data_IF_908880433029
#
_entry.id   IF_908880433029
#
_cell.length_a   1.000
_cell.length_b   1.000
_cell.length_c   1.000
_cell.angle_alpha   90.00
_cell.angle_beta   90.00
_cell.angle_gamma   90.00
#
_symmetry.space_group_name_H-M   'P 1'
#
loop_
_entity.id
_entity.type
_entity.pdbx_description
1 polymer ?
#
# COMPACT_ATOMS: atom_id res chain seq x y z
N UNK A 1 -45.11 26.45 17.98
CA UNK A 1 -44.20 27.54 17.49
C UNK A 1 -42.84 27.34 17.48
N UNK A 2 -42.35 26.52 16.26
CA UNK A 2 -40.63 26.11 16.03
C UNK A 2 -39.77 27.33 16.14
N UNK A 3 -39.08 27.90 17.35
CA UNK A 3 -38.30 28.56 16.44
C UNK A 3 -37.10 28.22 15.59
N UNK A 4 -36.97 28.64 13.94
CA UNK A 4 -36.15 29.04 13.21
C UNK A 4 -34.54 29.09 13.65
N UNK A 5 -33.77 27.91 14.32
CA UNK A 5 -32.51 28.04 14.27
C UNK A 5 -31.68 28.79 12.91
N UNK A 6 -31.52 30.24 13.74
CA UNK A 6 -30.86 31.00 12.56
C UNK A 6 -29.04 31.06 12.46
N UNK A 7 -29.01 30.03 11.54
CA UNK A 7 -26.94 29.40 11.25
C UNK A 7 -26.64 31.03 11.67
N UNK A 8 -25.48 31.44 11.89
CA UNK A 8 -25.04 32.73 11.75
C UNK A 8 -23.95 32.63 10.36
N UNK A 9 -24.49 33.16 10.01
CA UNK A 9 -23.62 33.93 8.69
C UNK A 9 -22.42 34.70 9.19
N UNK A 10 -21.18 33.88 8.26
CA UNK A 10 -19.54 33.95 8.54
C UNK A 10 -20.07 35.44 7.55
N UNK A 11 -19.00 36.33 8.46
CA UNK A 11 -18.67 37.80 7.68
C UNK A 11 -17.99 37.04 6.31
N UNK A 12 -17.54 37.93 5.56
CA UNK A 12 -16.99 37.99 3.94
C UNK A 12 -15.22 37.66 4.52
N UNK A 13 -14.51 38.90 5.48
CA UNK A 13 -13.34 38.69 5.75
C UNK A 13 -13.19 37.55 6.40
N UNK A 14 -13.74 37.00 7.26
CA UNK A 14 -13.62 35.64 8.03
C UNK A 14 -13.66 34.56 7.30
N UNK A 15 -14.45 34.51 6.04
CA UNK A 15 -14.30 33.58 5.29
C UNK A 15 -13.10 33.51 4.34
N UNK A 16 -12.88 34.82 3.79
CA UNK A 16 -11.76 35.15 2.67
C UNK A 16 -10.45 34.84 3.97
N UNK A 17 -10.06 35.05 4.79
CA UNK A 17 -9.15 34.28 5.73
C UNK A 17 -9.05 32.96 6.02
N UNK A 18 -10.07 32.14 6.64
CA UNK A 18 -10.52 30.70 6.28
C UNK A 18 -9.97 30.11 4.89
N UNK A 19 -10.03 30.77 3.84
CA UNK A 19 -9.83 30.12 2.57
C UNK A 19 -8.54 30.63 1.99
N UNK A 20 -7.52 31.53 2.50
CA UNK A 20 -6.33 31.45 2.39
C UNK A 20 -5.67 30.84 2.90
N UNK A 21 -6.13 30.65 4.50
CA UNK A 21 -5.12 29.84 5.16
C UNK A 21 -5.23 28.23 4.62
N UNK A 22 -6.18 27.98 4.72
CA UNK A 22 -6.38 26.32 4.00
C UNK A 22 -5.75 26.43 2.65
N UNK A 23 -5.73 27.30 1.87
CA UNK A 23 -5.26 27.48 0.27
C UNK A 23 -3.06 27.07 0.91
N UNK A 24 -2.99 27.67 2.14
CA UNK A 24 -1.74 27.82 2.05
C UNK A 24 -1.66 26.31 3.11
N UNK A 25 -1.87 25.51 3.83
CA UNK A 25 -1.69 24.36 4.17
C UNK A 25 -1.90 23.48 3.20
N UNK A 26 -2.89 23.30 1.88
CA UNK A 26 -2.39 22.54 0.56
C UNK A 26 -1.08 22.97 0.37
N UNK A 27 -0.79 24.30 0.13
CA UNK A 27 0.06 24.19 -1.11
C UNK A 27 1.79 23.73 -0.24
N UNK A 28 1.55 23.86 0.94
CA UNK A 28 2.82 23.36 2.22
C UNK A 28 2.70 21.63 1.82
N UNK A 29 1.52 20.95 1.93
CA UNK A 29 1.33 20.02 1.69
C UNK A 29 1.72 19.14 -0.07
N UNK A 30 1.54 19.60 -0.64
CA UNK A 30 1.62 19.54 -1.92
C UNK A 30 3.16 19.87 -2.57
N UNK A 31 4.16 20.94 -1.84
CA UNK A 31 5.00 21.05 -1.84
C UNK A 31 5.78 19.83 -1.36
N UNK A 32 5.73 18.99 0.00
CA UNK A 32 5.78 18.31 0.87
C UNK A 32 6.13 16.96 -0.01
N UNK A 33 4.99 16.70 -0.80
CA UNK A 33 4.92 15.74 -1.53
C UNK A 33 5.55 15.26 -3.13
N UNK A 34 5.86 16.93 -3.56
CA UNK A 34 7.02 16.88 -4.56
C UNK A 34 8.37 16.79 -4.69
N UNK A 35 8.78 17.14 -2.93
CA UNK A 35 9.72 16.59 -2.67
C UNK A 35 10.30 15.58 -2.12
N UNK A 36 9.03 14.21 -2.04
CA UNK A 36 9.44 12.95 -1.60
C UNK A 36 9.35 12.80 -0.44
N UNK A 37 8.79 14.41 0.83
CA UNK A 37 8.33 14.07 2.31
C UNK A 37 6.94 13.27 2.28
N UNK A 38 6.39 13.27 1.66
CA UNK A 38 5.10 12.63 1.96
C UNK A 38 4.48 11.92 0.37
N UNK A 39 3.96 11.03 0.79
CA UNK A 39 3.36 9.32 0.58
C UNK A 39 2.12 9.44 0.16
N UNK A 40 0.81 9.37 -0.78
CA UNK A 40 -0.09 9.22 -0.87
C UNK A 40 -0.56 7.91 -0.06
N UNK A 41 -1.09 7.88 1.38
CA UNK A 41 -1.58 6.67 1.89
C UNK A 41 -2.08 5.44 1.15
N UNK A 42 -3.32 6.12 0.03
CA UNK A 42 -4.07 5.05 -0.87
C UNK A 42 -2.98 4.29 -1.60
N UNK A 43 -2.31 4.96 -2.23
CA UNK A 43 -1.06 4.46 -3.28
C UNK A 43 -0.36 3.38 -2.46
N UNK A 44 0.10 3.90 -1.46
CA UNK A 44 1.02 3.08 -0.51
C UNK A 44 0.46 1.88 0.12
N UNK A 45 -0.79 2.11 0.62
CA UNK A 45 -1.34 0.70 0.77
C UNK A 45 -1.42 -0.04 -0.71
N UNK A 46 -1.83 0.46 -1.82
CA UNK A 46 -2.53 -0.19 -3.15
C UNK A 46 -1.33 -1.15 -3.50
N UNK A 47 0.35 -0.39 -2.98
CA UNK A 47 1.58 -1.04 -3.45
C UNK A 47 1.84 -2.20 -3.03
N UNK A 48 1.82 -1.97 -1.50
CA UNK A 48 1.86 -3.09 -0.50
C UNK A 48 0.70 -4.29 -0.78
N UNK A 49 -0.59 -3.77 -0.86
CA UNK A 49 -1.42 -5.18 -1.49
C UNK A 49 -1.13 -5.78 -2.57
N UNK A 50 -0.89 -5.14 -2.98
CA UNK A 50 -0.25 -6.30 -4.61
C UNK A 50 1.13 -6.65 -4.61
N UNK A 51 2.23 -5.55 -4.00
CA UNK A 51 3.53 -6.91 -3.30
C UNK A 51 2.71 -7.94 -2.67
N UNK A 52 2.13 -8.32 -1.49
CA UNK A 52 1.76 -8.78 -0.50
C UNK A 52 0.92 -9.69 -1.20
N UNK A 53 0.26 -9.87 -2.46
CA UNK A 53 -0.82 -10.83 -3.30
C UNK A 53 0.19 -11.53 -4.26
N UNK A 54 1.17 -10.85 -4.82
CA UNK A 54 1.70 -11.76 -5.82
C UNK A 54 2.96 -12.77 -4.60
N UNK A 55 3.73 -12.36 -3.33
CA UNK A 55 3.90 -13.25 -2.97
C UNK A 55 2.93 -14.47 -2.47
N UNK A 56 2.15 -14.13 -1.90
CA UNK A 56 0.81 -15.39 -1.60
C UNK A 56 0.49 -16.25 -2.64
N UNK A 57 0.42 -15.95 -3.91
CA UNK A 57 0.01 -16.49 -5.22
C UNK A 57 1.08 -17.53 -5.64
N UNK A 58 2.58 -16.64 -5.93
CA UNK A 58 3.60 -17.64 -5.94
C UNK A 58 4.05 -18.61 -4.99
N UNK A 59 3.24 -18.52 -3.45
CA UNK A 59 4.24 -19.33 -2.30
C UNK A 59 2.70 -20.42 -2.64
N UNK A 60 1.75 -20.17 -3.07
CA UNK A 60 1.01 -20.54 -3.09
C UNK A 60 0.66 -22.22 -3.97
N UNK A 61 1.20 -21.37 -5.13
CA UNK A 61 1.40 -22.06 -6.12
C UNK A 61 2.82 -22.87 -6.02
N UNK A 62 3.48 -23.00 -5.20
CA UNK A 62 4.70 -24.02 -5.02
C UNK A 62 4.52 -25.60 -4.94
N UNK A 63 3.49 -26.13 -4.33
CA UNK A 63 2.81 -27.07 -4.08
C UNK A 63 2.42 -28.22 -5.42
N UNK A 64 1.91 -26.96 -6.44
CA UNK A 64 1.56 -27.46 -7.92
C UNK A 64 2.27 -27.50 -8.91
N UNK A 65 3.38 -26.79 -8.37
CA UNK A 65 4.67 -27.09 -9.31
C UNK A 65 5.53 -28.12 -8.49
N UNK A 66 5.99 -28.19 -7.75
CA UNK A 66 6.84 -28.98 -7.10
C UNK A 66 6.03 -30.88 -6.72
N UNK A 67 4.96 -31.02 -6.81
CA UNK A 67 4.16 -32.20 -6.33
C UNK A 67 4.66 -33.16 -6.74
N UNK A 68 5.01 -33.16 -8.66
CA UNK A 68 5.52 -34.46 -9.65
C UNK A 68 7.05 -34.16 -9.05
N UNK A 69 7.81 -33.56 -8.81
CA UNK A 69 9.01 -33.67 -8.45
C UNK A 69 9.47 -33.90 -7.59
N UNK A 70 8.79 -33.57 -6.19
CA UNK A 70 9.07 -34.48 -4.66
C UNK A 70 9.01 -35.32 -4.60
N UNK A 71 7.78 -35.86 -5.71
CA UNK A 71 7.06 -37.39 -5.35
C UNK A 71 8.37 -38.45 -5.33
N UNK A 72 8.17 -39.60 -4.39
CA UNK A 72 9.40 -40.18 -4.03
C UNK A 72 11.30 -40.18 -3.91
N UNK A 73 10.97 -38.63 -3.31
CA UNK A 73 12.13 -38.23 -3.03
C UNK A 73 12.40 -38.40 -1.41
N UNK A 74 14.02 -38.48 -1.02
CA UNK A 74 14.44 -38.12 0.39
C UNK A 74 13.91 -37.24 0.78
N UNK A 75 13.97 -37.05 2.53
CA UNK A 75 13.79 -35.87 3.42
C UNK A 75 14.53 -34.98 3.21
N UNK A 76 16.22 -35.14 2.84
CA UNK A 76 16.92 -34.27 2.90
C UNK A 76 16.92 -33.68 1.24
N UNK A 77 17.09 -34.14 0.30
CA UNK A 77 16.83 -34.01 -1.09
C UNK A 77 14.53 -32.88 -1.05
N UNK A 78 13.97 -32.81 -0.32
CA UNK A 78 12.98 -32.49 -0.57
C UNK A 78 13.20 -31.16 -0.10
N UNK A 79 13.86 -31.21 1.25
CA UNK A 79 13.97 -29.67 1.95
C UNK A 79 14.87 -28.81 1.06
N UNK A 80 15.64 -29.12 0.18
CA UNK A 80 16.49 -28.56 -0.10
C UNK A 80 15.58 -27.99 -0.94
N UNK A 81 15.07 -28.76 -2.17
CA UNK A 81 14.03 -27.97 -3.11
C UNK A 81 13.24 -26.86 -2.77
N UNK A 82 12.59 -27.40 -1.63
CA UNK A 82 11.83 -26.82 -0.99
C UNK A 82 12.33 -25.70 -0.89
N UNK A 83 13.67 -25.39 0.33
CA UNK A 83 14.28 -24.19 0.62
C UNK A 83 14.83 -23.20 -0.90
N UNK A 84 15.06 -23.62 -1.71
CA UNK A 84 15.59 -23.29 -3.07
C UNK A 84 14.47 -22.66 -3.95
N UNK A 85 13.06 -23.00 -3.83
CA UNK A 85 12.03 -22.60 -4.28
C UNK A 85 11.14 -21.42 -3.55
N UNK A 86 11.45 -21.40 -2.31
CA UNK A 86 11.00 -20.84 -1.42
C UNK A 86 12.28 -19.31 -1.29
N UNK A 87 13.36 -19.34 -1.19
CA UNK A 87 13.82 -18.22 -1.79
C UNK A 87 13.98 -17.79 -3.01
N UNK A 88 13.37 -18.39 -4.34
CA UNK A 88 13.50 -17.99 -5.47
C UNK A 88 11.97 -17.00 -5.37
N UNK A 89 10.81 -17.48 -5.14
CA UNK A 89 9.70 -16.70 -4.89
C UNK A 89 9.78 -15.79 -3.69
N UNK A 90 10.87 -15.35 -2.82
CA UNK A 90 10.26 -14.61 -2.00
C UNK A 90 11.75 -13.47 -2.48
N UNK A 91 12.53 -13.95 -3.42
CA UNK A 91 13.77 -12.51 -4.50
C UNK A 91 12.79 -12.03 -4.49
N UNK A 92 11.86 -12.17 -5.60
CA UNK A 92 10.98 -10.96 -6.43
C UNK A 92 10.71 -9.92 -5.24
N UNK A 93 10.95 -10.20 -4.00
CA UNK A 93 9.79 -9.11 -2.99
C UNK A 93 10.70 -7.81 -3.25
N UNK A 94 12.21 -7.72 -3.92
CA UNK A 94 12.82 -6.49 -3.61
C UNK A 94 13.05 -6.20 -5.31
N UNK A 95 12.48 -6.55 -6.32
CA UNK A 95 12.59 -5.83 -7.93
C UNK A 95 11.47 -5.69 -8.24
N UNK A 96 10.00 -5.34 -7.86
CA UNK A 96 9.35 -4.86 -8.34
C UNK A 96 8.88 -3.34 -7.49
N UNK A 97 10.16 -2.77 -6.95
CA UNK A 97 9.87 -1.21 -6.13
C UNK A 97 10.52 -0.38 -6.29
#
# INVERSE_FOLDING_TARGET
MTKLRTEPKISKGEADRRKAVALAELRELELRQKRGELLEAAEVQKQWAAGLAAIRDRLLGLPDRLGAILAGRGEVEVRTVLRDALEEALRGIHADG
#
